data_IF_342258534594
#
_entry.id   IF_342258534594
#
_cell.length_a   1.000
_cell.length_b   1.000
_cell.length_c   1.000
_cell.angle_alpha   90.00
_cell.angle_beta   90.00
_cell.angle_gamma   90.00
#
_symmetry.space_group_name_H-M   'P 1'
#
loop_
_entity.id
_entity.type
_entity.pdbx_description
1 polymer ?
#
# COMPACT_ATOMS: atom_id res chain seq x y z
N UNK A 1 -16.99 9.59 5.88
CA UNK A 1 -17.95 10.16 4.29
C UNK A 1 -18.38 9.17 3.58
N UNK A 2 -19.70 8.50 3.21
CA UNK A 2 -20.33 7.29 3.05
C UNK A 2 -20.41 7.91 1.52
N UNK A 3 -19.91 6.81 0.58
CA UNK A 3 -19.39 6.89 -1.05
C UNK A 3 -21.17 6.51 -1.19
N UNK A 4 -21.77 6.95 -1.40
CA UNK A 4 -23.01 6.44 -2.31
C UNK A 4 -22.74 6.53 -4.00
N UNK A 5 -22.66 5.42 -4.10
CA UNK A 5 -22.65 5.27 -5.77
C UNK A 5 -24.24 4.98 -6.45
N UNK A 6 -24.20 5.72 -7.21
CA UNK A 6 -25.83 5.43 -8.20
C UNK A 6 -25.12 5.05 -9.64
N UNK A 7 -25.30 4.27 -9.45
CA UNK A 7 -25.43 2.77 -11.03
C UNK A 7 -26.33 3.55 -12.03
N UNK A 8 -26.69 4.03 -12.94
CA UNK A 8 -27.62 4.03 -13.93
C UNK A 8 -27.69 3.31 -15.36
N UNK A 9 -28.39 2.79 -15.69
CA UNK A 9 -28.12 1.75 -16.73
C UNK A 9 -27.81 0.68 -17.01
N UNK A 10 -28.07 -0.33 -15.97
CA UNK A 10 -27.17 -1.67 -15.35
C UNK A 10 -28.39 -2.41 -15.36
N UNK A 11 -29.33 -2.50 -16.40
CA UNK A 11 -30.16 -3.31 -16.37
C UNK A 11 -30.15 -4.93 -16.67
N UNK A 12 -28.73 -5.11 -16.83
CA UNK A 12 -28.13 -6.84 -16.99
C UNK A 12 -27.47 -6.90 -15.86
N UNK A 13 -26.96 -6.03 -15.10
CA UNK A 13 -25.88 -6.06 -14.34
C UNK A 13 -26.60 -6.15 -12.49
N UNK A 14 -28.14 -5.54 -12.52
CA UNK A 14 -28.79 -6.26 -11.52
C UNK A 14 -29.67 -7.71 -11.80
N UNK A 15 -29.79 -7.78 -12.37
CA UNK A 15 -30.14 -9.12 -12.82
C UNK A 15 -28.50 -10.28 -13.01
N UNK A 16 -27.72 -10.22 -12.74
CA UNK A 16 -26.83 -10.67 -12.21
C UNK A 16 -26.53 -10.57 -10.37
N UNK A 17 -26.69 -9.03 -10.19
CA UNK A 17 -26.18 -9.30 -8.57
C UNK A 17 -27.29 -9.99 -8.08
N UNK A 18 -28.92 -9.77 -8.94
CA UNK A 18 -29.97 -10.40 -7.76
C UNK A 18 -30.02 -11.91 -7.84
N UNK A 19 -28.84 -12.79 -8.92
CA UNK A 19 -28.64 -14.28 -9.05
C UNK A 19 -28.46 -15.04 -7.52
N UNK A 20 -28.80 -16.35 -7.55
CA UNK A 20 -28.61 -16.84 -6.80
C UNK A 20 -27.15 -16.85 -6.63
N UNK A 21 -26.65 -16.96 -7.97
CA UNK A 21 -24.91 -17.15 -7.99
C UNK A 21 -24.14 -16.36 -7.15
N UNK A 22 -24.41 -15.11 -7.33
CA UNK A 22 -24.34 -13.83 -6.32
C UNK A 22 -24.10 -13.96 -5.50
N UNK A 23 -25.67 -14.32 -4.77
CA UNK A 23 -25.80 -14.41 -3.23
C UNK A 23 -24.99 -15.73 -2.36
N UNK A 24 -24.33 -16.60 -3.12
CA UNK A 24 -23.82 -17.80 -3.19
C UNK A 24 -22.67 -17.08 -2.78
N UNK A 25 -22.11 -17.39 -3.55
CA UNK A 25 -20.68 -15.84 -3.66
C UNK A 25 -20.31 -14.95 -2.51
N UNK A 26 -21.35 -14.22 -2.41
CA UNK A 26 -21.38 -12.98 -1.46
C UNK A 26 -21.87 -14.27 0.02
N UNK A 27 -22.13 -15.28 0.64
CA UNK A 27 -22.70 -15.45 1.49
C UNK A 27 -21.32 -16.60 1.70
N UNK A 28 -20.57 -17.15 0.86
CA UNK A 28 -19.54 -17.65 0.95
C UNK A 28 -18.15 -16.86 1.24
N UNK A 29 -18.12 -15.46 0.75
CA UNK A 29 -17.40 -14.36 0.59
C UNK A 29 -17.17 -14.02 2.20
N UNK A 30 -18.31 -13.59 2.99
CA UNK A 30 -19.00 -13.54 4.20
C UNK A 30 -18.65 -14.48 5.10
N UNK A 31 -18.88 -15.53 4.80
CA UNK A 31 -18.62 -16.56 5.93
C UNK A 31 -16.81 -16.98 6.10
N UNK A 32 -16.04 -16.70 4.64
CA UNK A 32 -14.41 -16.75 4.90
C UNK A 32 -14.04 -15.55 5.83
N UNK A 33 -14.77 -14.52 5.89
CA UNK A 33 -14.39 -13.28 6.65
C UNK A 33 -14.48 -13.76 8.44
N UNK A 34 -15.62 -14.56 8.52
CA UNK A 34 -16.18 -14.73 9.99
C UNK A 34 -15.13 -15.50 10.08
N UNK A 35 -14.73 -16.40 9.75
CA UNK A 35 -13.39 -17.92 9.79
C UNK A 35 -12.25 -17.29 9.66
N UNK A 36 -11.92 -16.01 9.84
CA UNK A 36 -10.24 -15.23 9.67
C UNK A 36 -9.54 -16.25 8.96
N UNK A 37 -9.98 -16.81 7.25
CA UNK A 37 -9.13 -17.31 6.34
C UNK A 37 -9.04 -16.77 4.97
N UNK A 38 -9.26 -15.01 5.81
CA UNK A 38 -8.15 -13.99 4.91
C UNK A 38 -7.49 -13.30 5.82
N UNK A 39 -6.04 -13.71 5.67
CA UNK A 39 -4.78 -13.21 6.46
C UNK A 39 -4.64 -11.95 6.51
N UNK A 40 -5.07 -11.25 5.42
CA UNK A 40 -4.88 -9.32 4.98
C UNK A 40 -5.78 -8.73 5.80
N UNK A 41 -6.84 -9.21 6.32
CA UNK A 41 -8.25 -8.69 6.67
C UNK A 41 -7.65 -8.66 8.68
N UNK A 42 -7.23 -9.92 8.75
CA UNK A 42 -6.88 -9.89 9.96
C UNK A 42 -5.79 -9.19 10.42
N UNK A 43 -4.91 -8.93 9.81
CA UNK A 43 -4.11 -8.30 9.99
C UNK A 43 -3.92 -6.64 10.31
N UNK A 44 -5.54 -6.37 9.82
CA UNK A 44 -6.17 -4.82 10.02
C UNK A 44 -6.86 -4.33 11.82
N UNK A 45 -7.21 -6.10 12.05
CA UNK A 45 -7.92 -6.19 13.06
C UNK A 45 -6.88 -6.22 14.48
N UNK A 46 -5.91 -7.34 14.32
CA UNK A 46 -4.72 -7.28 15.11
C UNK A 46 -3.91 -6.06 15.58
N UNK A 47 -3.42 -6.27 16.54
CA UNK A 47 -2.11 -5.55 17.56
C UNK A 47 -1.22 -5.36 16.84
N UNK A 48 -0.87 -5.71 15.71
CA UNK A 48 0.30 -5.33 14.83
C UNK A 48 0.60 -3.84 14.43
N UNK A 49 -0.09 -3.22 14.37
CA UNK A 49 -0.63 -1.90 14.08
C UNK A 49 0.89 -1.17 15.23
N UNK A 50 1.02 -1.43 16.17
CA UNK A 50 1.78 -1.01 17.48
C UNK A 50 3.17 -1.44 16.66
N UNK A 51 3.28 -3.00 16.34
CA UNK A 51 5.05 -3.14 15.84
C UNK A 51 5.20 -2.17 14.55
N UNK A 52 4.05 -1.86 14.03
CA UNK A 52 3.97 -0.73 12.68
C UNK A 52 4.71 0.69 12.94
N UNK A 53 3.79 1.06 13.83
CA UNK A 53 4.47 2.38 14.54
C UNK A 53 5.90 2.12 15.37
N UNK A 54 6.56 0.99 15.72
CA UNK A 54 7.71 1.09 16.62
C UNK A 54 8.50 1.28 15.57
N UNK A 55 8.09 0.51 14.35
CA UNK A 55 9.30 0.30 13.49
C UNK A 55 9.54 2.05 12.16
N UNK A 56 8.42 2.13 12.22
CA UNK A 56 8.53 3.58 12.24
C UNK A 56 9.12 4.65 12.53
N UNK A 57 8.72 4.30 13.87
CA UNK A 57 10.47 5.43 14.72
C UNK A 57 11.69 5.49 14.32
N UNK A 58 11.75 4.10 14.42
CA UNK A 58 12.89 3.47 13.79
C UNK A 58 13.44 4.12 12.36
N UNK A 59 12.88 4.05 11.69
CA UNK A 59 13.33 4.68 10.12
C UNK A 59 13.00 6.48 10.50
N UNK A 60 12.29 7.33 11.57
CA UNK A 60 12.16 8.35 11.01
C UNK A 60 13.52 9.34 11.33
N UNK A 61 14.67 8.58 12.04
CA UNK A 61 15.84 9.15 12.48
C UNK A 61 16.65 9.03 11.22
N UNK A 62 16.67 8.51 10.50
CA UNK A 62 17.12 8.86 8.70
C UNK A 62 16.46 9.87 7.89
N UNK A 63 18.05 9.59 7.12
CA UNK A 63 17.70 10.94 6.10
C UNK A 63 17.18 10.32 4.78
N UNK A 64 17.22 9.33 4.82
CA UNK A 64 16.49 8.73 3.36
C UNK A 64 15.88 7.29 3.71
N UNK A 65 14.88 7.07 3.04
CA UNK A 65 14.58 5.24 3.14
C UNK A 65 13.88 5.19 1.56
N UNK A 66 14.75 3.92 1.52
CA UNK A 66 14.46 3.51 -0.06
C UNK A 66 13.49 1.90 0.26
N UNK A 67 12.05 2.01 -0.58
CA UNK A 67 11.31 0.73 -1.00
C UNK A 67 11.70 0.11 -1.67
N UNK A 68 12.37 -1.14 -1.72
CA UNK A 68 12.45 -1.90 -2.67
C UNK A 68 11.22 -2.68 -2.79
N UNK A 69 10.00 -2.72 -4.05
CA UNK A 69 8.96 -3.97 -4.55
C UNK A 69 8.60 -3.06 -5.40
N UNK A 70 7.76 -4.34 -6.34
CA UNK A 70 7.54 -4.29 -7.47
C UNK A 70 5.76 -3.88 -7.67
N UNK A 71 5.31 -3.80 -8.58
CA UNK A 71 3.81 -3.48 -8.92
C UNK A 71 3.05 -3.29 -7.52
N UNK A 72 2.06 -4.16 -7.16
CA UNK A 72 1.00 -3.67 -6.10
C UNK A 72 2.40 -3.37 -4.77
N UNK A 73 3.19 -3.77 -4.51
CA UNK A 73 4.39 -3.92 -3.41
C UNK A 73 4.82 -2.39 -2.94
N UNK A 74 4.67 -1.70 -4.35
CA UNK A 74 5.83 -0.24 -4.11
C UNK A 74 4.29 1.08 -4.47
N UNK A 75 3.59 0.63 -5.33
CA UNK A 75 2.09 1.11 -5.86
C UNK A 75 1.15 2.06 -4.43
N UNK A 76 0.95 1.26 -3.58
CA UNK A 76 0.42 2.01 -2.68
C UNK A 76 1.06 3.45 -1.98
N UNK A 77 2.25 2.66 -1.27
CA UNK A 77 2.97 3.32 -0.65
C UNK A 77 3.21 4.66 -1.41
N UNK A 78 3.85 4.05 -2.85
CA UNK A 78 4.01 5.44 -3.67
C UNK A 78 3.04 7.06 -4.03
N UNK A 79 1.93 6.31 -4.02
CA UNK A 79 0.18 7.05 -4.01
C UNK A 79 0.28 7.58 -2.73
N UNK A 80 0.38 7.35 -1.36
CA UNK A 80 0.00 7.67 0.21
C UNK A 80 1.65 8.80 0.03
N UNK A 81 2.32 8.83 0.03
CA UNK A 81 3.20 9.93 -0.41
C UNK A 81 3.24 10.74 -1.13
N UNK A 82 3.08 10.56 -2.16
CA UNK A 82 2.83 11.28 -3.83
C UNK A 82 1.21 12.50 -2.68
N UNK A 83 0.49 12.12 -2.33
CA UNK A 83 -1.03 12.78 -1.55
C UNK A 83 0.13 14.08 -0.35
N UNK A 84 0.72 13.27 0.64
CA UNK A 84 0.81 13.79 1.68
C UNK A 84 2.49 14.87 0.78
N UNK A 85 2.90 14.52 0.03
CA UNK A 85 4.43 15.49 -0.60
C UNK A 85 4.09 16.28 -1.46
N UNK A 86 4.20 17.81 -1.58
CA UNK A 86 4.36 18.52 -2.95
C UNK A 86 5.42 17.77 -3.08
N UNK A 87 5.70 17.13 -4.24
CA UNK A 87 6.76 16.45 -5.06
C UNK A 87 7.70 17.73 -5.11
N UNK A 88 7.49 18.81 -5.97
CA UNK A 88 8.36 20.01 -5.96
C UNK A 88 8.69 20.80 -4.96
N UNK A 89 8.31 20.25 -3.33
CA UNK A 89 8.56 21.55 -2.56
C UNK A 89 9.20 20.25 -1.32
N UNK A 90 9.40 19.48 -1.58
CA UNK A 90 9.77 18.71 -0.31
C UNK A 90 11.03 18.31 -0.09
N UNK A 91 11.11 19.35 1.02
CA UNK A 91 12.47 19.23 1.98
C UNK A 91 12.21 18.18 3.25
N UNK A 92 11.00 17.57 3.24
CA UNK A 92 11.64 16.72 4.50
C UNK A 92 11.96 15.75 4.36
N UNK A 93 12.51 15.14 5.52
CA UNK A 93 13.38 14.23 5.96
C UNK A 93 12.05 13.23 6.73
N UNK A 94 12.35 12.13 6.45
CA UNK A 94 13.43 11.15 5.62
C UNK A 94 12.51 11.39 4.16
N UNK A 95 13.90 11.55 3.03
CA UNK A 95 13.69 11.35 1.35
C UNK A 95 13.23 9.99 1.42
N UNK A 96 12.30 10.23 0.59
CA UNK A 96 11.35 8.55 0.12
C UNK A 96 11.88 8.37 -1.32
N UNK A 97 12.57 6.85 -1.57
CA UNK A 97 12.50 6.39 -2.77
C UNK A 97 12.05 5.47 -3.11
N UNK A 98 11.39 4.95 -4.51
CA UNK A 98 10.94 4.02 -4.45
C UNK A 98 11.53 2.98 -5.62
N UNK A 99 12.38 1.75 -5.23
CA UNK A 99 12.53 1.05 -6.67
C UNK A 99 12.10 0.06 -7.21
N UNK A 100 11.77 -0.05 -8.04
CA UNK A 100 10.56 -0.65 -8.74
C UNK A 100 10.85 -1.92 -10.06
N UNK A 101 11.73 -0.73 -10.19
CA UNK A 101 13.07 -1.70 -11.19
C UNK A 101 14.08 -2.15 -11.17
N UNK A 102 15.25 -3.23 -11.54
CA UNK A 102 16.21 -3.70 -10.96
C UNK A 102 17.23 -3.06 -12.65
N UNK A 103 17.00 -1.36 -12.98
CA UNK A 103 17.30 -0.82 -13.65
C UNK A 103 18.99 -0.33 -13.33
N UNK A 104 20.04 -0.99 -13.73
CA UNK A 104 21.70 -0.86 -12.91
C UNK A 104 21.90 0.84 -13.23
N UNK A 105 20.75 0.99 -14.45
CA UNK A 105 21.31 3.05 -14.17
C UNK A 105 20.71 3.86 -13.13
N UNK A 106 19.84 3.65 -13.16
CA UNK A 106 19.00 4.26 -12.22
C UNK A 106 19.14 3.91 -10.54
N UNK A 107 20.00 2.70 -9.96
CA UNK A 107 20.47 2.21 -9.18
C UNK A 107 21.52 2.95 -8.68
N UNK A 108 22.58 2.44 -9.67
CA UNK A 108 23.64 3.66 -9.64
C UNK A 108 23.85 5.13 -9.60
N UNK A 109 22.85 5.42 -10.12
CA UNK A 109 22.60 7.22 -9.84
C UNK A 109 21.70 7.47 -8.84
N UNK A 110 21.33 7.00 -8.30
CA UNK A 110 20.46 6.79 -6.96
C UNK A 110 21.65 6.46 -5.74
N UNK A 111 22.52 5.72 -5.59
CA UNK A 111 23.23 5.19 -4.80
C UNK A 111 24.27 6.10 -4.51
N UNK A 112 24.84 6.97 -5.40
CA UNK A 112 26.05 8.01 -5.68
C UNK A 112 25.51 9.27 -5.18
N UNK A 113 23.95 9.28 -4.74
CA UNK A 113 23.58 10.75 -4.35
C UNK A 113 23.23 10.22 -2.85
N UNK A 114 22.77 9.50 -2.19
CA UNK A 114 22.39 8.92 -1.01
C UNK A 114 23.60 8.85 -0.17
N UNK A 115 23.77 9.57 1.17
CA UNK A 115 24.84 8.98 2.06
C UNK A 115 23.63 7.75 2.82
N UNK A 116 24.92 6.21 2.68
CA UNK A 116 24.29 5.20 3.23
C UNK A 116 24.32 4.74 4.16
N UNK A 117 25.27 5.44 5.23
CA UNK A 117 25.06 5.10 6.94
C UNK A 117 23.73 6.44 7.13
N UNK A 118 23.11 6.63 6.36
CA UNK A 118 21.72 7.53 6.68
C UNK A 118 20.54 6.86 5.92
N UNK A 119 21.32 6.06 5.65
CA UNK A 119 19.88 5.36 4.51
C UNK A 119 19.41 3.97 5.34
N UNK A 120 18.01 3.77 5.32
CA UNK A 120 17.55 2.54 5.57
C UNK A 120 16.68 1.96 4.11
N UNK A 121 16.75 0.62 4.02
CA UNK A 121 16.39 -0.10 2.82
C UNK A 121 15.02 -0.78 3.68
N UNK A 122 14.20 -0.71 3.53
CA UNK A 122 12.68 -1.75 3.34
C UNK A 122 12.27 -2.60 2.33
N UNK A 123 12.40 -4.04 2.70
CA UNK A 123 12.09 -4.68 1.31
C UNK A 123 10.47 -5.27 1.42
N UNK A 124 9.55 -5.42 0.95
CA UNK A 124 8.02 -5.28 0.24
C UNK A 124 8.10 -6.81 -0.79
#
# INVERSE_FOLDING_TARGET
>A
MLFTQKLSNLSGLEKKIRSNQFKQAKNKFYSKIKSNSYGFINDLYEKKIEYIYSFSDKLKNNENIIFLGTGGSSLGGKTLVSIKTNFFLNKQKPQIFFLENVDQVSISGLLDQLNMEKTSVVVI
#
